data_IF_368583289379
#
_entry.id   IF_368583289379
#
_cell.length_a   1.000
_cell.length_b   1.000
_cell.length_c   1.000
_cell.angle_alpha   90.00
_cell.angle_beta   90.00
_cell.angle_gamma   90.00
#
_symmetry.space_group_name_H-M   'P 1'
#
loop_
_entity.id
_entity.type
_entity.pdbx_description
1 polymer ?
#
# COMPACT_ATOMS: atom_id res chain seq x y z
N UNK A 1 2.12 -7.24 -10.52
CA UNK A 1 2.19 -8.10 -9.21
C UNK A 1 1.39 -8.16 -8.44
N UNK A 2 0.39 -9.00 -8.41
CA UNK A 2 -0.72 -9.89 -7.63
C UNK A 2 -0.15 -10.69 -6.45
N UNK A 3 -0.59 -9.90 -5.00
CA UNK A 3 0.19 -10.97 -4.04
C UNK A 3 -1.03 -11.57 -2.90
N UNK A 4 -1.18 -12.67 -2.50
CA UNK A 4 -2.15 -13.41 -2.68
C UNK A 4 -2.44 -13.12 -1.15
N UNK A 5 -1.82 -12.66 -0.23
CA UNK A 5 -1.90 -12.28 1.38
C UNK A 5 -2.30 -11.11 1.30
N UNK A 6 -2.59 -9.64 0.50
CA UNK A 6 -2.82 -8.09 -0.02
C UNK A 6 -4.19 -8.82 -0.19
N UNK A 7 -4.13 -9.61 -1.66
CA UNK A 7 -5.96 -9.86 -1.49
C UNK A 7 -6.88 -10.31 -0.51
N UNK A 8 -6.61 -11.23 0.29
CA UNK A 8 -6.96 -11.78 1.42
C UNK A 8 -8.14 -10.94 2.36
N UNK A 9 -6.40 -9.89 2.77
CA UNK A 9 -6.64 -8.60 3.31
C UNK A 9 -7.44 -7.90 2.94
N UNK A 10 -7.68 -7.34 1.77
CA UNK A 10 -8.37 -6.91 0.71
C UNK A 10 -9.99 -7.03 0.94
N UNK A 11 -10.22 -8.31 0.56
CA UNK A 11 -11.32 -9.18 1.22
C UNK A 11 -11.94 -9.06 2.47
N UNK A 12 -11.17 -9.31 3.22
CA UNK A 12 -11.77 -8.66 4.49
C UNK A 12 -11.79 -7.71 4.86
N UNK A 13 -12.09 -6.68 4.75
CA UNK A 13 -11.93 -5.26 4.70
C UNK A 13 -13.09 -4.40 3.67
N UNK A 14 -13.25 -5.21 2.60
CA UNK A 14 -14.41 -4.66 1.53
C UNK A 14 -13.36 -3.78 0.69
N UNK A 15 -12.31 -3.69 0.81
CA UNK A 15 -11.20 -2.75 0.19
C UNK A 15 -10.19 -3.48 -1.07
N UNK A 16 -9.87 -2.49 -1.89
CA UNK A 16 -8.91 -2.69 -2.85
C UNK A 16 -7.84 -2.95 -2.62
N UNK A 17 -6.81 -3.96 -2.98
CA UNK A 17 -5.52 -3.80 -2.51
C UNK A 17 -4.49 -2.58 -2.85
N UNK A 18 -5.04 -1.55 -3.88
CA UNK A 18 -4.32 -0.14 -3.25
C UNK A 18 -4.77 0.54 -2.01
N UNK A 19 -5.90 0.29 -1.85
CA UNK A 19 -6.57 1.20 -0.43
C UNK A 19 -5.51 0.38 0.71
N UNK A 20 -5.27 -1.06 0.81
CA UNK A 20 -4.59 -1.49 1.95
C UNK A 20 -3.46 -0.92 2.23
N UNK A 21 -2.84 -1.25 1.03
CA UNK A 21 -1.71 -0.62 0.53
C UNK A 21 -1.56 1.41 1.51
N UNK A 22 -2.24 1.54 0.57
CA UNK A 22 -2.28 3.45 0.76
C UNK A 22 -2.96 3.27 2.86
N UNK A 23 -3.53 2.15 3.14
CA UNK A 23 -3.97 2.72 4.82
C UNK A 23 -2.38 1.74 5.47
N UNK A 24 -1.53 1.08 5.11
CA UNK A 24 -0.37 0.30 6.14
C UNK A 24 0.67 1.45 5.55
N UNK A 25 0.85 2.17 4.99
CA UNK A 25 1.37 3.45 5.01
C UNK A 25 0.93 4.66 6.00
N UNK A 26 -0.29 4.98 5.85
CA UNK A 26 -0.51 5.65 7.06
C UNK A 26 -0.72 5.17 8.18
N UNK A 27 -0.88 4.19 8.67
CA UNK A 27 -0.68 3.73 10.25
C UNK A 27 1.18 3.26 10.36
N UNK A 28 1.93 3.50 9.57
CA UNK A 28 3.35 3.46 9.90
C UNK A 28 3.59 5.07 9.61
N UNK A 29 2.28 6.00 10.16
CA UNK A 29 3.42 7.05 9.98
C UNK A 29 4.14 7.54 8.19
N UNK A 30 3.70 7.18 7.50
CA UNK A 30 4.48 7.13 6.15
C UNK A 30 3.09 8.25 5.62
N UNK A 31 3.81 8.91 4.90
CA UNK A 31 2.55 10.25 3.75
C UNK A 31 3.04 9.12 2.55
N UNK A 32 1.74 8.92 2.02
CA UNK A 32 1.79 8.01 0.85
C UNK A 32 1.80 9.13 -0.48
N UNK A 33 2.19 9.07 -1.39
CA UNK A 33 1.85 9.98 -2.64
C UNK A 33 1.58 9.21 -3.60
N UNK A 34 0.07 8.27 -3.86
CA UNK A 34 -0.60 7.62 -4.97
C UNK A 34 -0.89 8.51 -6.22
N UNK A 35 0.10 8.02 -7.07
CA UNK A 35 0.31 8.40 -8.87
C UNK A 35 -1.26 7.70 -9.52
N UNK A 36 -1.80 8.31 -10.14
CA UNK A 36 -2.93 7.86 -10.68
C UNK A 36 -3.17 9.50 -11.99
N UNK A 37 -3.67 8.67 -13.14
CA UNK A 37 -4.35 9.87 -14.31
C UNK A 37 -5.81 9.35 -14.21
N UNK A 38 -6.45 7.92 -13.42
CA UNK A 38 -7.25 7.98 -13.38
C UNK A 38 -8.84 8.64 -12.50
N UNK A 39 -9.47 9.32 -12.90
CA UNK A 39 -10.44 9.77 -11.76
C UNK A 39 -10.98 8.53 -10.96
N UNK A 40 -11.17 7.64 -11.40
CA UNK A 40 -12.56 7.08 -10.51
C UNK A 40 -11.30 6.62 -9.37
N UNK A 41 -9.91 5.96 -9.60
CA UNK A 41 -9.02 5.34 -8.70
C UNK A 41 -7.84 6.91 -8.04
N UNK A 42 -8.33 7.92 -7.98
CA UNK A 42 -7.81 9.32 -7.60
C UNK A 42 -9.00 8.99 -6.36
N UNK A 43 -10.06 9.24 -6.92
CA UNK A 43 -11.59 9.21 -5.73
C UNK A 43 -11.42 7.74 -4.83
N UNK A 44 -11.02 6.48 -5.24
CA UNK A 44 -10.75 5.17 -4.58
C UNK A 44 -9.72 5.25 -3.84
N UNK A 45 -8.68 6.23 -4.01
CA UNK A 45 -7.51 6.45 -3.05
C UNK A 45 -7.64 7.25 -1.67
N UNK A 46 -8.64 8.49 -1.80
CA UNK A 46 -8.33 9.02 -0.52
C UNK A 46 -9.91 7.94 0.13
N UNK A 47 -10.47 7.30 -0.11
CA UNK A 47 -10.91 5.81 0.78
C UNK A 47 -10.68 5.17 1.79
N UNK A 48 -9.48 5.91 1.96
CA UNK A 48 -8.67 5.32 3.26
C UNK A 48 -8.38 5.28 4.78
N UNK A 49 -9.61 6.42 4.82
CA UNK A 49 -9.61 6.99 6.53
C UNK A 49 -10.39 6.54 7.13
N UNK A 50 -11.66 5.55 6.42
CA UNK A 50 -12.82 4.96 6.75
C UNK A 50 -12.88 3.35 7.47
N UNK A 51 -11.44 3.16 7.49
CA UNK A 51 -11.06 1.83 7.94
C UNK A 51 -9.47 1.76 9.01
N UNK A 52 -9.30 0.53 9.63
CA UNK A 52 -8.57 0.67 10.46
C UNK A 52 -7.61 -0.48 10.14
N UNK A 53 -6.52 -1.13 9.55
CA UNK A 53 -5.81 -2.52 9.81
C UNK A 53 -5.06 -3.16 11.53
N UNK A 54 -5.99 -3.94 11.63
CA UNK A 54 -5.86 -4.46 12.72
C UNK A 54 -4.15 -5.14 12.85
N UNK A 55 -3.96 -5.18 14.52
CA UNK A 55 -2.15 -5.33 14.59
C UNK A 55 -1.51 -6.63 13.42
N UNK A 56 -3.05 -7.77 13.14
CA UNK A 56 -2.52 -9.23 12.75
C UNK A 56 -2.01 -8.79 11.29
N UNK A 57 -2.81 -7.92 10.92
CA UNK A 57 -2.86 -7.42 9.12
C UNK A 57 -1.38 -6.46 8.71
N UNK A 58 -1.29 -5.38 9.95
CA UNK A 58 -0.34 -5.01 9.89
C UNK A 58 1.20 -5.85 10.32
N UNK A 59 1.31 -6.65 10.63
CA UNK A 59 2.64 -7.79 11.06
C UNK A 59 2.37 -8.32 9.64
N UNK A 60 1.64 -8.77 8.92
CA UNK A 60 1.81 -9.50 8.00
C UNK A 60 2.08 -8.87 7.12
N UNK A 61 2.18 -7.51 6.47
CA UNK A 61 2.42 -6.75 5.38
C UNK A 61 3.93 -6.30 5.98
N UNK A 62 4.41 -6.27 7.41
CA UNK A 62 5.67 -5.58 7.50
C UNK A 62 6.56 -7.06 7.45
N UNK A 63 5.97 -8.01 7.27
CA UNK A 63 6.48 -9.49 7.14
C UNK A 63 7.15 -9.68 5.54
N UNK A 64 6.58 -8.57 5.01
CA UNK A 64 7.02 -8.51 3.24
C UNK A 64 7.94 -8.37 2.72
N UNK A 65 8.66 -7.47 3.69
CA UNK A 65 10.09 -6.93 3.22
C UNK A 65 10.95 -7.82 2.27
N UNK A 66 11.29 -7.58 1.19
CA UNK A 66 12.29 -8.31 0.49
C UNK A 66 13.35 -7.79 0.02
N UNK A 67 13.80 -6.76 0.43
CA UNK A 67 14.60 -5.43 0.20
C UNK A 67 15.09 -5.30 -1.28
N UNK A 68 13.66 -5.31 -2.00
CA UNK A 68 13.10 -5.07 -3.12
C UNK A 68 13.70 -3.71 -3.75
N UNK A 69 14.45 -3.00 -4.02
CA UNK A 69 13.89 -1.56 -4.77
C UNK A 69 13.58 -1.53 -6.36
N UNK A 70 12.62 -0.94 -6.83
CA UNK A 70 11.90 -0.79 -7.61
C UNK A 70 11.89 0.48 -8.87
N UNK A 71 12.53 1.49 -7.74
CA UNK A 71 13.44 2.59 -8.23
C UNK A 71 14.83 2.60 -8.36
N UNK A 72 15.86 3.51 -9.11
CA UNK A 72 16.85 4.10 -9.63
C UNK A 72 17.74 3.66 -7.99
N UNK A 73 18.76 3.13 -7.37
CA UNK A 73 19.45 3.29 -6.62
C UNK A 73 19.99 4.78 -5.43
N UNK A 74 19.56 5.35 -5.38
CA UNK A 74 20.32 6.57 -5.15
C UNK A 74 21.61 6.59 -4.66
N UNK A 75 22.32 5.82 -4.48
CA UNK A 75 23.94 5.96 -4.22
C UNK A 75 24.79 5.65 -5.83
N UNK A 76 24.03 5.38 -6.76
CA UNK A 76 24.93 4.51 -7.92
C UNK A 76 24.19 5.31 -9.41
N UNK A 77 23.16 6.54 -9.14
CA UNK A 77 21.93 6.38 -10.01
C UNK A 77 22.90 8.08 -10.74
N UNK A 78 23.40 7.98 -11.75
CA UNK A 78 24.28 9.25 -12.72
C UNK A 78 22.37 9.40 -13.69
N UNK A 79 22.63 10.95 -13.91
CA UNK A 79 21.62 11.28 -14.93
C UNK A 79 21.76 11.59 -16.22
#
# INVERSE_FOLDING_TARGET
>A
MENQKIKEIAQKYNKSPAQILLRWNIQQNIIPIPKSKNPARLEENFFVFDFTLEDKNMQILNSMNENHRTRYNPLTFDF
#
